data_IF_075134195707
#
_entry.id   IF_075134195707
#
_cell.length_a   1.000
_cell.length_b   1.000
_cell.length_c   1.000
_cell.angle_alpha   90.00
_cell.angle_beta   90.00
_cell.angle_gamma   90.00
#
_symmetry.space_group_name_H-M   'P 1'
#
loop_
_entity.id
_entity.type
_entity.pdbx_description
1 polymer ?
#
# COMPACT_ATOMS: atom_id res chain seq x y z
N UNK A 1 -6.15 -19.03 6.67
CA UNK A 1 -6.18 -18.00 7.58
C UNK A 1 -6.37 -16.57 7.21
N UNK A 2 -7.11 -16.02 7.38
CA UNK A 2 -6.60 -14.54 6.72
C UNK A 2 -5.76 -14.05 8.38
N UNK A 3 -5.12 -12.47 8.23
CA UNK A 3 -3.87 -12.01 9.20
C UNK A 3 -5.47 -11.31 9.77
N UNK A 4 -4.84 -11.11 11.52
CA UNK A 4 -6.00 -10.15 12.05
C UNK A 4 -5.52 -8.65 11.43
N UNK A 5 -6.61 -8.06 11.90
CA UNK A 5 -6.12 -6.16 11.56
C UNK A 5 -5.24 -5.88 12.22
N UNK A 6 -4.32 -6.00 13.18
CA UNK A 6 -3.37 -5.57 13.92
C UNK A 6 -1.70 -6.15 13.27
N UNK A 7 -1.96 -7.26 12.20
CA UNK A 7 -0.65 -8.44 11.64
C UNK A 7 -0.58 -7.08 10.47
N UNK A 8 -2.33 -6.69 9.89
CA UNK A 8 -2.81 -6.38 8.34
C UNK A 8 -1.93 -4.62 8.68
N UNK A 9 -1.86 -4.32 9.85
CA UNK A 9 -1.30 -2.63 9.96
C UNK A 9 -0.07 -2.68 10.17
N UNK A 10 0.36 -3.72 10.71
CA UNK A 10 2.08 -3.65 10.90
C UNK A 10 3.01 -3.96 9.59
N UNK A 11 2.02 -4.88 8.38
CA UNK A 11 2.64 -4.77 7.18
C UNK A 11 2.62 -3.96 6.60
N UNK A 12 0.99 -3.12 6.54
CA UNK A 12 1.05 -1.90 6.37
C UNK A 12 2.23 -0.55 6.49
N UNK A 13 2.07 -0.65 7.97
CA UNK A 13 3.21 0.23 8.17
C UNK A 13 4.37 0.04 7.56
N UNK A 14 5.09 -1.36 7.56
CA UNK A 14 6.51 -1.94 6.91
C UNK A 14 6.24 -1.01 5.47
N UNK A 15 5.23 -1.07 4.89
CA UNK A 15 4.92 -0.62 3.14
C UNK A 15 5.45 0.65 3.11
N UNK A 16 4.68 1.39 4.15
CA UNK A 16 4.53 3.04 4.46
C UNK A 16 6.14 3.59 4.43
N UNK A 17 7.01 2.62 5.44
CA UNK A 17 8.19 2.98 5.75
C UNK A 17 9.32 3.12 4.06
N UNK A 18 8.97 1.51 3.56
CA UNK A 18 9.50 1.29 2.23
C UNK A 18 9.32 2.39 0.96
N UNK A 19 8.08 3.06 1.10
CA UNK A 19 7.35 3.78 0.05
C UNK A 19 8.46 5.16 0.00
N UNK A 20 8.98 5.76 0.37
CA UNK A 20 9.88 6.44 -0.05
C UNK A 20 11.44 6.31 -0.37
N UNK A 21 11.46 4.46 -0.15
CA UNK A 21 12.97 3.98 -0.69
C UNK A 21 12.86 3.93 -2.18
N UNK A 22 11.17 3.08 -2.49
CA UNK A 22 10.66 2.80 -3.37
C UNK A 22 10.87 4.20 -4.70
N UNK A 23 10.30 4.93 -4.39
CA UNK A 23 9.81 6.49 -5.02
C UNK A 23 11.59 6.82 -5.48
N UNK A 24 12.52 6.83 -5.14
CA UNK A 24 13.69 7.49 -4.96
C UNK A 24 14.47 6.33 -5.84
N UNK A 25 14.37 5.13 -5.44
CA UNK A 25 15.00 3.93 -6.80
C UNK A 25 14.60 3.76 -7.80
N UNK A 26 12.76 3.39 -7.90
CA UNK A 26 12.18 3.36 -8.79
C UNK A 26 12.15 4.49 -9.99
N UNK A 27 11.74 4.05 -11.00
CA UNK A 27 11.64 4.85 -12.35
C UNK A 27 10.43 5.53 -12.08
N UNK A 28 9.37 6.57 -12.18
CA UNK A 28 8.56 7.33 -12.10
C UNK A 28 6.82 6.25 -12.47
N UNK A 29 7.34 6.36 -13.95
CA UNK A 29 6.69 5.45 -14.73
C UNK A 29 6.41 3.62 -13.69
N UNK A 30 7.46 3.13 -13.03
CA UNK A 30 7.35 1.71 -12.41
C UNK A 30 7.08 2.01 -11.17
N UNK A 31 6.75 2.88 -10.43
CA UNK A 31 6.47 3.29 -8.61
C UNK A 31 5.42 2.47 -8.69
N UNK A 32 4.57 2.64 -9.56
CA UNK A 32 3.00 2.36 -9.12
C UNK A 32 2.57 0.44 -9.45
N UNK A 33 3.90 0.01 -10.22
CA UNK A 33 3.45 -1.07 -10.27
C UNK A 33 4.52 -1.83 -8.97
N UNK A 34 5.69 -1.24 -9.22
CA UNK A 34 6.32 -1.81 -7.74
C UNK A 34 5.13 -1.50 -6.57
N UNK A 35 4.98 -0.47 -5.95
CA UNK A 35 3.68 -0.47 -5.02
C UNK A 35 3.13 -1.53 -5.18
N UNK A 36 1.89 -1.87 -6.28
CA UNK A 36 1.02 -3.03 -6.38
C UNK A 36 1.54 -4.40 -6.17
N UNK A 37 2.93 -4.19 -6.97
CA UNK A 37 3.05 -5.54 -6.23
C UNK A 37 3.63 -5.73 -5.08
N UNK A 38 4.14 -4.88 -4.14
CA UNK A 38 4.51 -5.15 -2.73
C UNK A 38 2.70 -4.96 -2.10
N UNK A 39 1.62 -4.30 -2.30
CA UNK A 39 0.11 -4.50 -1.92
C UNK A 39 -0.26 -5.97 -2.05
N UNK A 40 0.09 -6.87 -3.42
CA UNK A 40 -0.47 -7.62 -3.34
C UNK A 40 -0.61 -8.58 -2.45
N UNK A 41 0.51 -9.00 -1.83
CA UNK A 41 0.73 -10.16 -0.80
C UNK A 41 -0.14 -9.59 0.12
N UNK A 42 -0.20 -8.41 0.76
CA UNK A 42 -0.94 -8.24 1.94
C UNK A 42 -2.49 -8.31 1.71
N UNK A 43 -2.93 -8.00 0.30
CA UNK A 43 -4.39 -8.52 -0.20
C UNK A 43 -4.78 -9.86 0.23
N UNK A 44 -3.87 -10.49 -0.32
CA UNK A 44 -3.85 -12.24 -0.39
C UNK A 44 -3.77 -12.54 1.34
N UNK A 45 -3.67 -12.11 2.02
CA UNK A 45 -4.06 -12.34 3.47
C UNK A 45 -4.60 -11.22 4.45
N UNK A 46 -5.39 -10.55 3.96
CA UNK A 46 -6.64 -10.04 4.21
C UNK A 46 -8.13 -10.46 4.11
N UNK A 47 -8.44 -10.20 5.54
CA UNK A 47 -10.12 -10.75 5.38
C UNK A 47 -11.02 -10.02 4.26
N UNK A 48 -11.92 -10.08 3.94
CA UNK A 48 -13.11 -9.56 3.36
C UNK A 48 -14.04 -8.21 4.30
N UNK A 49 -13.54 -8.49 5.94
CA UNK A 49 -14.11 -7.65 6.35
C UNK A 49 -13.68 -6.63 6.56
N UNK A 50 -11.29 -6.43 6.47
CA UNK A 50 -10.74 -5.78 6.69
C UNK A 50 -10.26 -4.86 5.35
N UNK A 51 -10.90 -5.41 4.00
CA UNK A 51 -10.43 -4.99 2.85
C UNK A 51 -10.62 -3.75 2.69
N UNK A 52 -11.73 -3.33 2.72
CA UNK A 52 -11.95 -1.71 3.05
C UNK A 52 -10.90 -1.04 3.94
N UNK A 53 -10.21 -1.05 5.15
CA UNK A 53 -9.45 -0.67 5.95
C UNK A 53 -8.33 -0.68 5.15
N UNK A 54 -8.17 -1.90 4.62
CA UNK A 54 -6.47 -2.18 3.35
C UNK A 54 -6.48 -0.98 2.42
N UNK A 55 -7.59 -0.81 1.43
CA UNK A 55 -7.79 -0.50 0.75
C UNK A 55 -7.62 1.48 0.69
N UNK A 56 -8.22 1.87 1.98
CA UNK A 56 -7.87 3.18 2.68
C UNK A 56 -7.03 3.22 3.20
N UNK A 57 -5.78 2.65 3.76
CA UNK A 57 -4.53 3.14 3.95
C UNK A 57 -3.61 2.85 3.08
N UNK A 58 -4.04 1.92 1.45
CA UNK A 58 -2.79 2.13 0.94
C UNK A 58 -3.29 3.46 -0.22
N UNK A 59 -4.52 3.56 -0.24
CA UNK A 59 -4.91 5.24 -1.19
C UNK A 59 -3.94 6.27 -0.01
N UNK A 60 -4.17 6.09 1.36
CA UNK A 60 -3.35 7.37 2.04
C UNK A 60 -1.93 7.00 2.28
N UNK A 61 -1.50 6.25 1.64
CA UNK A 61 -0.06 6.63 1.47
C UNK A 61 0.35 6.98 0.05
N UNK A 62 -0.45 6.63 -0.98
CA UNK A 62 -0.05 7.26 -2.11
C UNK A 62 -0.83 8.78 -2.38
N UNK A 63 -1.34 9.21 -1.83
CA UNK A 63 -2.02 10.82 -1.73
C UNK A 63 -0.90 11.32 -0.76
N UNK A 64 -0.34 10.57 0.43
CA UNK A 64 0.71 11.32 1.40
C UNK A 64 2.23 11.73 0.07
N UNK A 65 2.25 11.03 -1.06
CA UNK A 65 3.37 10.86 -1.72
C UNK A 65 2.84 11.25 -3.07
N UNK A 66 1.75 12.03 -2.95
CA UNK A 66 1.29 12.88 -4.37
C UNK A 66 1.48 11.88 -5.34
N UNK A 67 1.35 10.88 -5.29
CA UNK A 67 1.48 9.22 -6.21
C UNK A 67 0.23 8.95 -7.11
N UNK A 68 -1.46 10.20 -6.19
CA UNK A 68 -2.29 9.74 -6.66
C UNK A 68 -2.33 11.19 -7.37
N UNK A 69 -3.56 11.16 -9.09
CA UNK A 69 -3.76 12.45 -9.56
C UNK A 69 -4.15 13.03 -8.60
N UNK A 70 -4.49 14.51 -8.40
CA UNK A 70 -5.23 15.20 -7.49
C UNK A 70 -6.51 15.15 -8.20
N UNK A 71 -7.88 14.62 -7.61
CA UNK A 71 -9.26 14.39 -7.97
C UNK A 71 -9.53 15.94 -8.38
N UNK A 72 -9.96 15.77 -9.87
CA UNK A 72 -10.30 16.77 -10.64
C UNK A 72 -11.97 17.33 -9.79
#
# INVERSE_FOLDING_TARGET
MPKTRAEIDALLDQLAADLPGMINTEEPDCIMEAFAGRAEPIRYVTSAEDMSHLDGRLNAMLEQHELLPPDE
#
